data_IF_403377314545
#
_entry.id   IF_403377314545
#
_cell.length_a   1.000
_cell.length_b   1.000
_cell.length_c   1.000
_cell.angle_alpha   90.00
_cell.angle_beta   90.00
_cell.angle_gamma   90.00
#
_symmetry.space_group_name_H-M   'P 1'
#
loop_
_entity.id
_entity.type
_entity.pdbx_description
1 polymer ?
#
# COMPACT_ATOMS: atom_id res chain seq x y z
N UNK A 1 17.09 25.08 21.60
CA UNK A 1 16.95 23.90 21.16
C UNK A 1 15.31 23.28 20.65
N UNK A 2 14.38 23.84 21.74
CA UNK A 2 13.34 23.85 21.09
C UNK A 2 12.84 24.21 19.95
N UNK A 3 13.53 26.09 19.39
CA UNK A 3 13.34 26.61 18.42
C UNK A 3 13.14 26.06 17.00
N UNK A 4 13.78 24.90 16.85
CA UNK A 4 14.66 24.00 15.69
C UNK A 4 13.86 22.97 15.02
N UNK A 5 12.88 22.67 16.26
CA UNK A 5 11.60 21.60 15.89
C UNK A 5 10.76 22.05 15.24
N UNK A 6 10.23 23.37 15.86
CA UNK A 6 8.90 24.41 15.47
C UNK A 6 9.16 24.59 13.79
N UNK A 7 10.52 25.15 13.60
CA UNK A 7 10.49 25.26 12.50
C UNK A 7 10.84 24.68 11.09
N UNK A 8 10.96 23.22 11.62
CA UNK A 8 11.30 21.94 10.76
C UNK A 8 9.58 20.95 10.40
N UNK A 9 8.76 21.86 11.21
CA UNK A 9 7.28 21.33 11.61
C UNK A 9 6.66 22.69 10.07
N UNK A 10 7.30 23.47 9.98
CA UNK A 10 7.01 24.48 9.11
C UNK A 10 6.81 23.90 7.50
N UNK A 11 7.45 22.71 7.25
CA UNK A 11 7.37 22.38 5.77
C UNK A 11 6.66 21.28 5.52
N UNK A 12 5.11 21.68 6.18
CA UNK A 12 4.11 19.93 6.35
C UNK A 12 4.07 19.34 4.50
N UNK A 13 4.36 18.41 4.47
CA UNK A 13 4.71 18.11 2.75
C UNK A 13 2.88 17.37 2.97
N UNK A 14 1.98 17.96 2.49
CA UNK A 14 0.60 17.40 2.22
C UNK A 14 -0.24 16.63 1.93
N UNK A 15 0.65 15.48 2.11
CA UNK A 15 0.77 14.03 2.17
C UNK A 15 0.24 13.25 4.00
N UNK A 16 0.74 14.24 5.11
CA UNK A 16 0.46 14.53 6.49
C UNK A 16 -1.20 14.69 7.30
N UNK A 17 -1.92 15.53 6.15
CA UNK A 17 -3.08 15.89 6.81
C UNK A 17 -2.89 17.06 7.51
N UNK A 18 -3.64 17.52 8.48
CA UNK A 18 -3.48 19.29 9.26
C UNK A 18 -4.02 18.22 10.81
N UNK A 19 -4.39 17.25 11.15
CA UNK A 19 -4.95 17.12 12.15
C UNK A 19 -3.97 16.22 13.37
N UNK A 20 -4.49 17.00 14.31
CA UNK A 20 -3.48 16.70 15.45
C UNK A 20 -3.24 15.89 16.21
N UNK A 21 -2.81 15.94 17.48
CA UNK A 21 -2.53 14.66 18.50
C UNK A 21 -4.04 14.78 19.02
N UNK A 22 -4.08 15.69 19.50
CA UNK A 22 -5.66 16.28 20.51
C UNK A 22 -6.99 15.81 19.53
N UNK A 23 -7.09 15.43 18.60
CA UNK A 23 -8.17 15.63 17.52
C UNK A 23 -8.23 13.65 17.33
N UNK A 24 -7.33 12.98 17.86
CA UNK A 24 -7.63 11.39 18.28
C UNK A 24 -8.34 11.04 19.92
N UNK A 25 -7.81 11.87 20.84
CA UNK A 25 -8.22 11.90 22.05
C UNK A 25 -9.49 12.66 22.72
N UNK A 26 -10.17 13.27 21.49
CA UNK A 26 -11.15 13.80 21.88
C UNK A 26 -12.54 13.03 20.91
N UNK A 27 -13.55 12.20 21.92
CA UNK A 27 -14.71 11.59 20.75
C UNK A 27 -15.09 12.04 19.83
N UNK A 28 -15.42 13.50 19.92
CA UNK A 28 -16.37 14.32 19.01
C UNK A 28 -15.29 14.16 17.73
N UNK A 29 -13.81 14.22 18.15
CA UNK A 29 -13.40 14.57 16.44
C UNK A 29 -12.46 13.21 16.20
N UNK A 30 -12.62 12.07 16.63
CA UNK A 30 -11.84 11.07 16.32
C UNK A 30 -12.38 10.29 14.97
N UNK A 31 -13.95 10.92 14.48
CA UNK A 31 -14.16 10.17 13.07
C UNK A 31 -13.18 10.37 12.02
N UNK A 32 -12.56 11.75 12.01
CA UNK A 32 -11.35 12.68 11.35
C UNK A 32 -10.21 11.86 11.36
N UNK A 33 -9.93 10.85 12.42
CA UNK A 33 -8.84 10.69 11.77
C UNK A 33 -8.89 9.25 11.14
N UNK A 34 -9.99 8.62 10.42
CA UNK A 34 -10.25 7.88 9.63
C UNK A 34 -10.85 8.59 8.01
N UNK A 35 -10.80 7.62 7.11
CA UNK A 35 -11.19 7.68 5.56
C UNK A 35 -11.56 6.12 5.06
N UNK A 36 -12.39 6.55 3.91
CA UNK A 36 -12.32 4.80 3.48
C UNK A 36 -11.84 5.15 2.00
N UNK A 37 -10.30 4.03 1.92
CA UNK A 37 -9.80 3.81 0.75
C UNK A 37 -10.66 3.76 -0.44
N UNK A 38 -11.98 3.30 -0.86
CA UNK A 38 -12.63 3.05 -1.67
C UNK A 38 -13.11 4.27 -2.12
N UNK A 39 -13.19 5.39 -1.14
CA UNK A 39 -14.01 6.33 -2.11
C UNK A 39 -13.03 7.06 -2.70
N UNK A 40 -11.60 6.87 -2.29
CA UNK A 40 -10.72 7.31 -3.20
C UNK A 40 -10.08 7.31 -4.18
N UNK A 41 -9.21 7.84 -5.01
CA UNK A 41 -7.96 6.64 -6.18
C UNK A 41 -6.98 5.69 -5.56
N UNK A 42 -6.78 5.43 -4.90
CA UNK A 42 -6.46 4.73 -4.11
C UNK A 42 -7.31 3.21 -4.26
N UNK A 43 -8.98 3.28 -3.80
CA UNK A 43 -9.79 2.08 -4.32
C UNK A 43 -10.33 2.12 -5.66
N UNK A 44 -10.30 2.99 -6.40
CA UNK A 44 -10.11 2.76 -7.88
C UNK A 44 -8.75 2.04 -8.16
N UNK A 45 -7.69 2.69 -8.31
CA UNK A 45 -6.69 2.02 -8.93
C UNK A 45 -6.51 0.48 -8.27
N UNK A 46 -6.83 0.14 -6.83
CA UNK A 46 -7.16 -1.26 -6.57
C UNK A 46 -8.05 -2.60 -7.29
N UNK A 47 -8.73 -1.95 -7.20
CA UNK A 47 -9.74 -2.60 -8.41
C UNK A 47 -9.23 -2.71 -9.75
N UNK A 48 -8.59 -1.68 -10.44
CA UNK A 48 -8.25 -1.90 -12.03
C UNK A 48 -7.21 -2.51 -11.71
N UNK A 49 -5.91 -3.15 -10.25
CA UNK A 49 -5.29 -4.03 -10.41
C UNK A 49 -5.50 -5.19 -10.35
N UNK A 50 -6.45 -5.57 -9.25
CA UNK A 50 -7.76 -6.96 -9.13
C UNK A 50 -7.99 -7.36 -10.52
N UNK A 51 -8.84 -6.46 -11.14
CA UNK A 51 -9.55 -6.66 -12.43
C UNK A 51 -8.97 -7.37 -13.69
N UNK A 52 -7.53 -6.17 -13.68
CA UNK A 52 -6.44 -6.74 -14.63
C UNK A 52 -5.94 -7.95 -14.49
N UNK A 53 -5.31 -8.66 -13.16
CA UNK A 53 -5.15 -9.99 -12.31
C UNK A 53 -6.32 -10.91 -12.64
N UNK A 54 -7.37 -10.88 -12.41
CA UNK A 54 -8.36 -11.78 -12.45
C UNK A 54 -8.48 -12.33 -13.96
N UNK A 55 -8.14 -11.06 -15.02
CA UNK A 55 -8.53 -11.62 -16.56
C UNK A 55 -7.14 -11.99 -17.00
N UNK A 56 -6.28 -11.44 -16.10
CA UNK A 56 -4.91 -11.85 -16.91
C UNK A 56 -4.63 -11.03 -18.33
N UNK A 57 -5.32 -10.00 -18.18
CA UNK A 57 -5.42 -8.90 -19.78
C UNK A 57 -4.64 -7.82 -18.55
N UNK A 58 -4.11 -6.75 -19.62
CA UNK A 58 -3.92 -5.05 -19.51
C UNK A 58 -4.81 -4.73 -19.40
N UNK A 59 -5.08 -3.74 -18.58
CA UNK A 59 -6.21 -2.78 -18.48
C UNK A 59 -5.77 -1.43 -18.58
N UNK A 60 -5.95 -0.70 -19.20
CA UNK A 60 -6.43 1.11 -19.64
C UNK A 60 -7.68 1.70 -18.80
N UNK A 61 -6.74 2.59 -17.25
CA UNK A 61 -7.82 3.32 -16.82
C UNK A 61 -7.31 4.53 -17.19
N UNK A 62 -8.23 5.50 -17.44
CA UNK A 62 -8.57 6.96 -18.33
C UNK A 62 -9.23 8.04 -17.34
N UNK A 63 -8.19 9.24 -16.90
CA UNK A 63 -9.55 10.19 -15.97
C UNK A 63 -9.98 10.74 -17.21
N UNK A 64 -11.01 11.06 -17.35
CA UNK A 64 -11.95 11.39 -18.21
C UNK A 64 -11.75 13.18 -18.50
N UNK A 65 -10.87 13.93 -17.42
CA UNK A 65 -10.66 15.25 -17.67
C UNK A 65 -8.69 14.94 -18.04
N UNK A 66 -8.08 14.48 -18.27
CA UNK A 66 -6.94 14.46 -19.09
C UNK A 66 -6.40 14.41 -20.10
N UNK A 67 -7.29 14.80 -20.97
CA UNK A 67 -7.09 15.01 -22.46
C UNK A 67 -6.29 13.33 -22.79
N UNK A 68 -7.47 12.15 -22.21
CA UNK A 68 -7.09 11.23 -22.62
C UNK A 68 -5.91 10.34 -22.09
N UNK A 69 -5.26 10.71 -21.44
CA UNK A 69 -4.27 10.24 -20.30
C UNK A 69 -4.93 9.53 -19.16
N UNK A 70 -4.21 8.19 -18.57
CA UNK A 70 -4.02 7.43 -17.99
C UNK A 70 -3.36 6.75 -17.35
N UNK A 71 -3.54 5.51 -16.54
CA UNK A 71 -2.40 4.31 -16.52
C UNK A 71 -2.91 3.02 -17.32
N UNK A 72 -1.93 2.43 -17.78
CA UNK A 72 -1.88 0.94 -18.29
C UNK A 72 -1.32 0.27 -17.03
N UNK A 73 -2.07 -0.71 -16.87
CA UNK A 73 -1.90 -2.21 -15.38
C UNK A 73 -1.15 -3.57 -16.85
N UNK A 74 -0.23 -3.74 -16.45
CA UNK A 74 0.38 -4.84 -17.37
C UNK A 74 0.59 -6.00 -16.06
N UNK A 75 -0.49 -7.23 -16.26
CA UNK A 75 -0.76 -7.65 -14.77
C UNK A 75 0.38 -8.66 -14.93
N UNK A 76 1.09 -9.29 -15.85
CA UNK A 76 1.82 -10.14 -15.77
C UNK A 76 3.15 -9.80 -15.33
N UNK A 77 3.64 -8.61 -16.09
CA UNK A 77 4.99 -7.88 -15.26
C UNK A 77 4.63 -7.10 -13.68
N UNK A 78 3.53 -7.41 -13.46
CA UNK A 78 3.39 -6.68 -12.20
C UNK A 78 3.73 -5.15 -12.35
N UNK A 79 3.47 -4.52 -13.93
CA UNK A 79 3.87 -2.90 -13.77
C UNK A 79 2.77 -1.98 -14.33
N UNK A 80 2.74 -0.71 -14.25
CA UNK A 80 1.66 0.17 -14.18
C UNK A 80 2.75 1.41 -15.32
N UNK A 81 2.34 1.81 -16.15
CA UNK A 81 2.38 2.58 -17.39
C UNK A 81 1.47 3.97 -17.16
N UNK A 82 2.10 4.86 -16.09
CA UNK A 82 1.46 5.82 -16.11
C UNK A 82 1.82 7.15 -17.14
N UNK A 83 0.55 7.78 -17.74
CA UNK A 83 0.91 8.57 -18.68
C UNK A 83 0.86 10.20 -17.69
N UNK A 84 -0.32 10.15 -16.72
CA UNK A 84 -0.94 11.47 -15.82
C UNK A 84 0.75 12.11 -14.99
N UNK A 85 0.49 13.37 -15.06
CA UNK A 85 2.06 14.00 -14.27
C UNK A 85 1.87 13.75 -12.91
N UNK A 86 2.59 13.48 -12.17
CA UNK A 86 2.58 13.49 -10.92
C UNK A 86 1.93 14.33 -9.82
N UNK A 87 1.89 15.59 -10.22
CA UNK A 87 0.94 16.50 -9.38
C UNK A 87 -0.85 16.28 -9.21
N UNK A 88 -1.16 15.64 -11.05
CA UNK A 88 -2.45 15.17 -11.01
C UNK A 88 -2.73 14.20 -10.43
N UNK A 89 -1.57 13.48 -10.46
CA UNK A 89 -1.99 12.00 -9.52
C UNK A 89 -2.39 12.32 -7.91
N UNK A 90 -1.43 13.16 -7.63
CA UNK A 90 -1.67 13.58 -6.59
C UNK A 90 -2.99 14.11 -5.94
N UNK A 91 -3.37 14.96 -6.73
CA UNK A 91 -4.46 15.98 -6.94
C UNK A 91 -5.93 15.18 -6.36
N UNK A 92 -5.95 13.72 -7.51
CA UNK A 92 -6.59 12.67 -8.00
C UNK A 92 -6.86 12.08 -6.27
N UNK A 93 -5.61 11.65 -6.21
CA UNK A 93 -5.71 11.03 -5.22
C UNK A 93 -6.00 11.54 -3.63
N UNK A 94 -6.52 12.69 -3.53
CA UNK A 94 -6.74 13.25 -2.39
C UNK A 94 -7.99 14.03 -2.60
N UNK A 95 -8.49 13.59 -3.30
CA UNK A 95 -10.12 13.55 -3.50
C UNK A 95 -10.99 12.73 -3.62
N UNK A 96 -12.32 12.70 -3.15
CA UNK A 96 -12.77 11.32 -2.68
C UNK A 96 -14.22 11.45 -3.21
N UNK A 97 -14.82 10.66 -3.83
CA UNK A 97 -15.49 10.53 -5.44
C UNK A 97 -14.63 10.04 -6.46
N UNK A 98 -13.46 9.98 -6.36
CA UNK A 98 -12.39 9.73 -7.82
C UNK A 98 -12.94 8.73 -8.72
N UNK A 99 -14.44 7.45 -7.98
CA UNK A 99 -14.83 6.81 -9.46
C UNK A 99 -15.57 7.13 -10.01
N UNK A 100 -16.40 8.13 -10.27
CA UNK A 100 -17.23 9.18 -11.43
C UNK A 100 -16.33 9.61 -12.38
N UNK A 101 -15.15 9.74 -12.16
CA UNK A 101 -14.02 10.34 -12.80
C UNK A 101 -13.40 9.44 -13.79
N UNK A 102 -13.39 7.82 -13.65
CA UNK A 102 -12.40 6.83 -14.46
C UNK A 102 -12.67 6.22 -15.00
N UNK A 103 -12.71 5.70 -16.41
CA UNK A 103 -12.86 4.60 -17.40
C UNK A 103 -12.11 3.01 -16.99
N UNK A 104 -12.66 2.50 -17.13
CA UNK A 104 -12.04 0.93 -17.35
C UNK A 104 -12.39 0.37 -18.66
N UNK A 105 -10.60 0.13 -19.68
CA UNK A 105 -11.13 -0.66 -20.80
C UNK A 105 -10.25 -1.86 -20.37
N UNK A 106 -10.40 -3.13 -20.81
CA UNK A 106 -9.57 -4.46 -20.95
C UNK A 106 -8.88 -4.13 -22.60
N UNK A 107 -7.22 -4.18 -22.30
CA UNK A 107 -6.64 -4.27 -23.71
C UNK A 107 -6.46 -5.76 -24.43
N UNK A 108 -6.14 -5.74 -25.60
CA UNK A 108 -5.82 -7.59 -25.68
C UNK A 108 -4.78 -8.26 -25.21
N UNK A 109 -4.77 -9.11 -25.15
CA UNK A 109 -3.75 -10.02 -24.50
C UNK A 109 -1.94 -9.99 -24.64
N UNK A 110 -2.02 -9.33 -25.42
CA UNK A 110 -0.73 -9.47 -26.61
C UNK A 110 -0.19 -8.03 -26.38
N UNK A 111 -1.32 -6.97 -26.07
CA UNK A 111 -0.61 -5.57 -25.90
C UNK A 111 0.85 -5.38 -24.99
N UNK A 112 1.62 -5.48 -25.67
CA UNK A 112 3.28 -5.05 -24.83
C UNK A 112 3.22 -3.54 -24.24
N UNK A 113 3.42 -3.47 -23.00
CA UNK A 113 3.80 -1.65 -22.62
C UNK A 113 4.43 -1.07 -23.69
N UNK A 114 4.18 -0.06 -23.88
CA UNK A 114 5.15 0.44 -25.16
C UNK A 114 6.60 1.19 -24.64
N UNK A 115 6.51 1.20 -23.26
CA UNK A 115 8.22 1.58 -22.74
C UNK A 115 8.82 0.26 -22.93
N UNK A 116 10.18 0.17 -22.76
CA UNK A 116 11.21 -0.59 -22.53
C UNK A 116 11.44 -0.30 -21.05
N UNK A 117 11.99 -1.04 -20.32
CA UNK A 117 11.97 -0.33 -18.54
C UNK A 117 13.15 0.45 -17.96
N UNK A 118 13.16 1.48 -19.01
CA UNK A 118 14.01 2.62 -18.81
C UNK A 118 13.18 3.82 -18.52
N UNK A 119 11.95 3.54 -19.48
CA UNK A 119 10.96 4.97 -19.37
C UNK A 119 10.41 5.19 -17.70
N UNK A 120 10.96 6.60 -17.79
CA UNK A 120 10.65 7.00 -16.19
C UNK A 120 9.05 7.16 -15.75
N UNK A 121 8.03 6.59 -16.17
CA UNK A 121 6.69 6.55 -16.32
C UNK A 121 6.25 5.19 -16.27
N UNK A 122 6.82 4.06 -16.02
CA UNK A 122 6.77 2.60 -15.65
C UNK A 122 6.96 2.51 -14.07
N UNK A 123 6.11 1.76 -13.16
CA UNK A 123 6.30 1.97 -11.88
C UNK A 123 5.80 0.36 -11.70
N UNK A 124 6.30 -0.52 -10.50
CA UNK A 124 5.16 -1.32 -9.93
C UNK A 124 4.09 -1.39 -9.70
N UNK A 125 3.09 -1.99 -9.60
CA UNK A 125 1.69 -1.83 -9.08
C UNK A 125 1.98 -1.52 -7.63
N UNK A 126 2.77 -1.92 -6.24
CA UNK A 126 2.61 -2.01 -5.29
C UNK A 126 3.55 -0.35 -5.32
N UNK A 127 4.67 0.28 -5.79
CA UNK A 127 4.68 1.73 -5.84
C UNK A 127 4.14 2.37 -5.60
N UNK A 128 3.09 2.33 -7.44
CA UNK A 128 1.83 3.46 -7.32
C UNK A 128 1.27 3.30 -6.30
N UNK A 129 0.89 2.20 -5.88
CA UNK A 129 -0.78 2.13 -5.15
C UNK A 129 -0.32 2.40 -3.76
N UNK A 130 1.44 2.26 -2.86
CA UNK A 130 1.71 2.86 -1.90
C UNK A 130 1.74 4.28 -1.63
N UNK A 131 2.04 5.05 -3.20
CA UNK A 131 2.09 6.53 -3.18
C UNK A 131 0.55 7.28 -3.39
N UNK A 132 0.07 6.35 -3.62
CA UNK A 132 -1.65 7.32 -4.19
C UNK A 132 -2.22 6.74 -2.36
N UNK A 133 -2.33 5.28 -1.83
CA UNK A 133 -2.77 5.45 -0.37
C UNK A 133 -2.11 6.30 0.58
N UNK A 134 -1.05 6.60 0.52
CA UNK A 134 -0.07 7.34 1.47
C UNK A 134 -0.97 9.17 1.09
N UNK A 135 -1.05 9.29 -0.32
CA UNK A 135 -1.86 10.67 -0.85
C UNK A 135 -3.36 10.90 -0.23
N UNK A 136 -4.05 9.53 -0.36
CA UNK A 136 -5.07 9.42 0.24
C UNK A 136 -5.49 9.81 1.33
N UNK A 137 -4.48 8.51 2.21
CA UNK A 137 -4.44 9.09 3.72
C UNK A 137 -4.57 10.49 4.34
N UNK A 138 -3.77 11.11 4.13
CA UNK A 138 -3.24 12.33 4.58
C UNK A 138 -3.34 12.21 6.13
N UNK A 139 -2.46 11.21 6.66
CA UNK A 139 -1.85 11.16 7.83
C UNK A 139 -3.66 10.33 8.46
N UNK A 140 -4.67 10.18 7.89
CA UNK A 140 -5.88 9.52 8.58
C UNK A 140 -5.80 7.68 8.50
N UNK A 141 -5.72 7.09 8.88
CA UNK A 141 -6.03 5.76 8.97
C UNK A 141 -7.45 4.79 8.13
N UNK A 142 -7.33 3.67 7.62
CA UNK A 142 -8.44 3.03 7.11
C UNK A 142 -9.36 2.95 8.14
N UNK A 143 -10.95 3.30 7.27
CA UNK A 143 -12.03 2.37 8.62
C UNK A 143 -12.13 1.39 8.52
N UNK A 144 -12.30 0.97 10.07
CA UNK A 144 -12.33 -0.65 10.65
C UNK A 144 -11.19 -1.17 10.87
N UNK A 145 -9.87 0.13 10.98
CA UNK A 145 -8.63 -0.20 11.88
C UNK A 145 -8.97 -0.33 12.89
N UNK A 146 -8.53 -0.92 14.53
CA UNK A 146 -8.43 -0.65 15.55
C UNK A 146 -6.76 -0.03 15.91
N UNK A 147 -6.39 0.96 16.10
CA UNK A 147 -4.72 1.79 16.62
C UNK A 147 -4.53 1.01 17.51
N UNK A 148 -4.87 0.68 18.86
CA UNK A 148 -4.52 -0.08 19.43
C UNK A 148 -4.23 -1.42 19.38
N UNK A 149 -5.03 -2.04 18.94
CA UNK A 149 -4.38 -3.48 18.03
C UNK A 149 -3.35 -3.49 17.31
N UNK A 150 -2.30 -4.54 18.23
CA UNK A 150 -0.83 -4.39 17.25
C UNK A 150 -0.85 -4.81 16.10
N UNK A 151 0.40 -4.57 15.59
CA UNK A 151 0.66 -4.58 13.66
C UNK A 151 1.71 -5.04 13.48
N UNK A 152 2.18 -5.97 12.53
CA UNK A 152 3.67 -6.63 12.38
C UNK A 152 4.12 -6.33 11.30
N UNK A 153 4.95 -5.85 10.82
CA UNK A 153 5.49 -6.07 9.58
C UNK A 153 5.83 -7.30 8.82
N UNK A 154 4.95 -7.73 7.51
CA UNK A 154 5.10 -8.87 6.98
C UNK A 154 6.38 -9.22 6.03
N UNK A 155 6.64 -8.06 5.32
CA UNK A 155 7.86 -7.82 4.45
C UNK A 155 8.32 -6.46 4.23
N UNK A 156 9.35 -5.91 4.22
CA UNK A 156 9.82 -4.57 4.36
C UNK A 156 9.69 -3.75 2.47
N UNK A 157 8.77 -2.40 2.82
CA UNK A 157 8.55 -1.53 1.79
C UNK A 157 10.00 -1.50 1.32
N UNK A 158 9.87 -1.86 -0.21
CA UNK A 158 10.90 -1.29 -1.13
C UNK A 158 11.29 0.31 -1.13
N UNK A 159 12.02 0.72 -0.07
CA UNK A 159 11.96 2.03 0.05
C UNK A 159 13.06 2.59 -1.11
N UNK A 160 14.04 1.72 -1.66
CA UNK A 160 14.79 2.09 -2.92
C UNK A 160 13.95 2.67 -4.28
N UNK A 161 12.72 2.17 -4.80
CA UNK A 161 11.59 2.76 -5.21
C UNK A 161 10.54 2.79 -4.65
N UNK A 162 10.05 3.50 -3.84
CA UNK A 162 8.68 4.30 -3.57
C UNK A 162 9.18 5.82 -2.23
N UNK A 163 8.14 6.27 -2.53
CA UNK A 163 8.59 7.82 -1.51
C UNK A 163 8.29 7.04 -0.37
N UNK A 164 9.33 7.71 0.20
CA UNK A 164 9.52 7.20 1.61
C UNK A 164 9.33 8.34 2.30
N UNK A 165 8.29 7.93 3.40
CA UNK A 165 7.54 9.17 4.40
C UNK A 165 8.52 9.01 5.64
N UNK A 166 8.67 10.61 6.07
CA UNK A 166 8.67 11.00 7.13
C UNK A 166 8.82 9.80 8.60
N UNK A 167 9.96 9.24 8.97
CA UNK A 167 10.25 8.28 10.02
C UNK A 167 9.69 6.70 9.57
N UNK A 168 9.24 6.69 8.18
CA UNK A 168 8.71 5.27 7.75
C UNK A 168 10.15 4.13 8.00
N UNK A 169 11.29 4.66 8.24
CA UNK A 169 12.16 3.00 8.54
C UNK A 169 12.06 3.31 9.45
N UNK A 170 12.45 4.07 11.49
CA UNK A 170 12.13 3.57 12.09
C UNK A 170 10.57 3.27 12.68
N UNK A 171 9.82 3.22 11.54
CA UNK A 171 8.24 2.72 12.25
C UNK A 171 8.52 1.24 11.30
N UNK A 172 8.86 0.79 10.07
CA UNK A 172 9.29 -0.56 9.83
C UNK A 172 10.22 -0.78 10.72
N UNK A 173 11.13 -0.59 10.71
CA UNK A 173 12.53 -1.46 11.87
C UNK A 173 11.52 -1.80 13.10
N UNK A 174 10.55 -0.89 13.97
CA UNK A 174 10.17 -1.34 14.83
C UNK A 174 9.14 -2.84 14.82
N UNK A 175 8.40 -1.99 13.48
CA UNK A 175 7.15 -3.21 13.47
C UNK A 175 7.94 -4.77 13.04
N UNK A 176 9.08 -4.59 12.40
CA UNK A 176 10.06 -5.69 11.90
C UNK A 176 10.52 -6.72 13.06
N UNK A 177 10.81 -5.65 14.38
CA UNK A 177 11.61 -6.32 15.65
C UNK A 177 10.60 -6.99 16.70
N UNK A 178 9.21 -6.41 16.71
CA UNK A 178 7.92 -6.72 17.66
C UNK A 178 6.21 -6.57 17.30
N UNK A 179 5.67 -7.00 17.18
CA UNK A 179 3.86 -6.31 17.19
C UNK A 179 4.24 -5.08 17.89
N UNK A 180 3.82 -4.17 17.24
CA UNK A 180 3.20 -2.73 18.11
C UNK A 180 1.72 -2.15 17.77
N UNK A 181 1.09 -1.72 18.78
CA UNK A 181 0.00 -0.83 17.84
C UNK A 181 0.04 0.20 17.26
N UNK A 182 -0.57 1.10 16.62
CA UNK A 182 -0.06 2.41 16.16
C UNK A 182 0.17 3.37 16.76
N UNK A 183 -0.75 3.67 17.91
CA UNK A 183 -0.82 4.33 19.02
C UNK A 183 0.82 4.04 19.34
N UNK A 184 1.01 3.20 20.53
CA UNK A 184 2.38 2.70 21.06
C UNK A 184 3.52 2.84 20.09
N UNK A 185 3.59 2.99 19.00
CA UNK A 185 4.21 3.25 18.10
C UNK A 185 4.53 4.35 17.88
N UNK A 186 3.44 5.45 17.99
CA UNK A 186 3.64 6.69 17.83
C UNK A 186 4.74 7.55 19.18
N UNK A 187 3.99 6.70 20.92
CA UNK A 187 4.75 6.81 21.75
C UNK A 187 6.13 7.05 21.87
N UNK A 188 6.47 5.46 21.58
CA UNK A 188 7.88 4.91 21.42
C UNK A 188 8.30 5.51 20.89
N UNK A 189 7.75 5.85 19.79
CA UNK A 189 9.26 6.86 18.66
C UNK A 189 9.31 8.28 19.25
N UNK A 190 8.61 8.57 20.07
CA UNK A 190 8.07 10.69 20.19
C UNK A 190 7.76 11.39 18.85
N UNK A 191 6.99 10.16 18.27
CA UNK A 191 6.49 10.91 16.68
C UNK A 191 4.96 11.45 16.96
N UNK A 192 4.64 11.93 15.46
CA UNK A 192 3.09 12.28 15.41
C UNK A 192 2.21 11.08 14.52
N UNK A 193 0.74 10.57 15.46
CA UNK A 193 0.48 9.71 15.26
C UNK A 193 0.19 9.55 13.27
N UNK A 194 0.17 10.85 13.03
CA UNK A 194 -0.05 11.16 11.74
C UNK A 194 1.00 10.55 10.34
N UNK A 195 2.25 10.48 11.48
CA UNK A 195 3.06 9.68 10.40
C UNK A 195 2.81 7.94 10.31
N UNK A 196 2.49 7.87 11.43
CA UNK A 196 2.33 6.26 11.84
C UNK A 196 0.94 5.89 10.73
N UNK A 197 0.41 6.35 11.11
CA UNK A 197 -1.15 6.15 10.27
C UNK A 197 -1.14 6.46 8.91
N UNK A 198 -0.01 7.24 8.37
CA UNK A 198 -0.33 7.65 6.81
C UNK A 198 1.12 5.90 6.41
N UNK A 199 2.23 6.12 7.30
CA UNK A 199 2.96 4.83 7.24
C UNK A 199 1.86 3.54 6.95
N UNK A 200 1.27 3.27 7.85
CA UNK A 200 0.43 2.19 7.71
C UNK A 200 -0.33 2.02 7.20
N UNK A 201 -1.35 2.97 6.82
CA UNK A 201 -2.09 2.63 5.59
C UNK A 201 -1.76 3.10 3.98
N UNK A 202 -0.37 3.16 3.20
CA UNK A 202 0.60 2.73 2.41
C UNK A 202 0.76 1.61 2.97
N UNK A 203 1.56 0.80 3.67
CA UNK A 203 2.00 -0.64 4.27
C UNK A 203 0.59 -1.84 4.40
N UNK A 204 -0.34 -1.39 4.14
CA UNK A 204 -1.66 -1.94 4.32
C UNK A 204 -2.11 -2.38 2.75
N UNK A 205 -2.52 -0.79 1.88
CA UNK A 205 -2.81 -1.19 0.60
C UNK A 205 -1.89 -1.79 0.02
N UNK A 206 -0.44 -2.11 0.06
CA UNK A 206 0.25 -2.86 -0.47
C UNK A 206 0.05 -4.34 0.16
N UNK A 207 0.05 -4.83 1.48
CA UNK A 207 -0.09 -5.81 2.10
C UNK A 207 1.22 -5.96 3.18
N UNK A 208 2.03 -4.96 3.24
CA UNK A 208 3.45 -4.73 4.26
C UNK A 208 3.03 -5.20 5.24
N UNK A 209 1.95 -5.09 5.87
CA UNK A 209 1.86 -5.48 7.37
C UNK A 209 0.28 -6.26 7.60
N UNK A 210 0.03 -6.61 8.82
CA UNK A 210 -0.88 -7.52 9.07
C UNK A 210 -0.82 -7.33 10.50
N UNK A 211 -2.21 -7.60 10.60
CA UNK A 211 -2.46 -7.93 12.69
C UNK A 211 -1.38 -8.95 13.48
N UNK A 212 -1.26 -8.56 14.50
CA UNK A 212 -0.51 -10.07 15.38
C UNK A 212 -1.48 -10.77 15.62
N UNK A 213 -1.21 -12.24 15.08
CA UNK A 213 -2.22 -13.22 15.58
C UNK A 213 -2.80 -13.72 13.77
N UNK A 214 -2.72 -13.02 12.65
CA UNK A 214 -3.37 -13.68 11.57
C UNK A 214 -2.41 -14.78 11.03
N UNK A 215 -1.01 -14.32 11.51
CA UNK A 215 -0.03 -15.49 10.53
C UNK A 215 -0.64 -16.82 11.15
N UNK A 216 -0.93 -16.94 12.04
CA UNK A 216 -1.51 -18.20 12.51
C UNK A 216 -2.69 -18.60 11.95
N UNK A 217 -3.58 -18.28 11.27
CA UNK A 217 -4.59 -18.75 9.93
C UNK A 217 -4.11 -19.17 9.36
N UNK A 218 -3.11 -18.44 8.27
CA UNK A 218 -2.89 -19.08 6.97
C UNK A 218 -1.69 -20.05 7.06
N UNK A 219 -0.90 -20.50 8.41
CA UNK A 219 -0.04 -21.19 8.42
C UNK A 219 -0.39 -22.92 8.48
N UNK A 220 -1.73 -22.47 9.65
CA UNK A 220 -2.31 -23.93 9.90
C UNK A 220 -3.55 -24.66 9.13
N UNK A 221 -3.84 -23.57 8.21
CA UNK A 221 -5.34 -24.55 7.30
C UNK A 221 -4.01 -24.91 5.60
N UNK A 222 -2.93 -24.95 6.11
CA UNK A 222 -2.64 -26.02 4.41
C UNK A 222 -1.41 -26.93 5.05
N UNK A 223 -2.27 -27.93 6.06
CA UNK A 223 -1.43 -29.52 5.97
C UNK A 223 -2.94 -30.43 5.21
N UNK A 224 -2.71 -30.25 3.88
CA UNK A 224 -3.41 -30.90 3.30
C UNK A 224 -2.63 -32.16 3.61
N UNK A 225 -3.21 -33.64 3.97
CA UNK A 225 -2.57 -34.74 4.10
C UNK A 225 -2.40 -35.25 2.46
N UNK A 226 -1.48 -35.52 1.83
CA UNK A 226 -1.29 -36.10 0.35
C UNK A 226 -0.76 -35.30 -0.59
N UNK A 227 0.55 -34.83 0.30
CA UNK A 227 1.47 -35.04 -1.15
C UNK A 227 2.90 -35.28 -0.81
N UNK A 228 2.98 -36.72 -0.52
CA UNK A 228 4.58 -37.01 -0.86
C UNK A 228 5.18 -36.73 -1.87
N UNK A 229 6.23 -35.80 -1.74
CA UNK A 229 6.67 -35.27 -2.69
C UNK A 229 7.47 -35.87 -3.98
N UNK A 230 7.88 -35.35 -5.05
CA UNK A 230 8.60 -36.85 -6.15
C UNK A 230 9.61 -36.83 -5.31
N UNK A 231 10.39 -35.91 -4.76
CA UNK A 231 11.73 -36.70 -3.67
C UNK A 231 11.50 -37.62 -3.07
N UNK A 232 10.64 -38.11 -2.66
CA UNK A 232 10.21 -39.30 -1.73
C UNK A 232 9.88 -40.62 -2.22
N UNK A 233 10.01 -40.37 -3.53
CA UNK A 233 10.21 -41.92 -4.17
C UNK A 233 10.68 -42.45 -4.99
N UNK A 234 11.79 -40.97 -4.99
CA UNK A 234 12.81 -41.04 -5.73
C UNK A 234 14.38 -41.99 -4.51
N UNK A 235 13.84 -41.69 -3.30
CA UNK A 235 14.77 -42.37 -2.00
C UNK A 235 14.32 -43.77 -1.66
N UNK A 236 13.40 -43.99 -2.20
CA UNK A 236 12.61 -45.83 -2.24
C UNK A 236 13.62 -46.07 -3.18
N UNK A 237 13.66 -45.97 -4.19
CA UNK A 237 14.02 -47.01 -5.11
C UNK A 237 15.70 -47.51 -5.26
N UNK A 238 16.47 -46.01 -3.97
CA UNK A 238 17.85 -46.50 -3.56
C UNK A 238 18.15 -47.09 -2.73
N UNK A 239 16.92 -47.53 -1.86
CA UNK A 239 17.62 -48.21 -0.44
C UNK A 239 16.64 -49.87 -1.09
N UNK A 240 16.71 -50.23 -2.28
CA UNK A 240 15.91 -51.46 -2.39
C UNK A 240 17.08 -52.33 -3.61
N UNK A 241 18.13 -52.47 -3.59
CA UNK A 241 19.39 -53.14 -4.06
C UNK A 241 20.30 -53.68 -2.96
N UNK A 242 19.85 -54.46 -2.48
CA UNK A 242 21.33 -55.69 -2.15
C UNK A 242 21.27 -56.79 -3.74
#
# INVERSE_FOLDING_TARGET
HAANLAQTERRRHPSYGSFTHASYTDPSQRHLCFYDPREYFQGVLKRAIDLSRSKQQPLRMTCLNDAGKGLTIFPVQHRIQNEIREHLLRRLSMVSGSDNFVDFRLLHKDTQPTATSLEPRTQTESGLLWKVALWAAMGRIPVGTDPEQPVRLVYWPNFTRIFIPHHAMQIAALWAQRPTSLLETADMLGIERRYVFSFYSAALAIGAVAHAGERQRSATADKRPGQRGLLGRLLNYLGSRD
#
